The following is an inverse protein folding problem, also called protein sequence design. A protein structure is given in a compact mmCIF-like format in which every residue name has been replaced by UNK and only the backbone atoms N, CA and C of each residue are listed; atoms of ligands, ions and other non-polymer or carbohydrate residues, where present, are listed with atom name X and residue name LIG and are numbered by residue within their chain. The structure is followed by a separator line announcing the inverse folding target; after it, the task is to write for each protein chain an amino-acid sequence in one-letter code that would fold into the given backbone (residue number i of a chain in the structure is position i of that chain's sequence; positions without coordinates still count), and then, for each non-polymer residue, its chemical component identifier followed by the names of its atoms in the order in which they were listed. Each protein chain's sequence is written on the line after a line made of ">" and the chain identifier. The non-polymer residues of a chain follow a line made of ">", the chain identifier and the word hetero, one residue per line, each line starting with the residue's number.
data_IF_811612540501
#
_entry.id   IF_811612540501
#
_cell.length_a   1.000
_cell.length_b   1.000
_cell.length_c   1.000
_cell.angle_alpha   90.00
_cell.angle_beta   90.00
_cell.angle_gamma   90.00
#
_symmetry.space_group_name_H-M   'P 1'
#
loop_
_entity.id
_entity.type
_entity.pdbx_description
1 polymer ?
#
# COMPACT_ATOMS: atom_id res chain seq x y z
N UNK A 1 38.85 -11.13 -35.89
CA UNK A 1 38.69 -11.37 -33.99
C UNK A 1 39.73 -12.20 -33.82
N UNK A 2 40.00 -11.33 -32.71
CA UNK A 2 41.54 -11.96 -31.82
C UNK A 2 41.03 -13.54 -31.01
N UNK A 3 41.27 -14.40 -30.47
CA UNK A 3 41.42 -15.82 -30.45
C UNK A 3 40.57 -15.91 -29.39
N UNK A 4 40.69 -15.10 -28.17
CA UNK A 4 40.05 -15.13 -26.77
C UNK A 4 38.28 -14.76 -26.85
N UNK A 5 38.13 -13.72 -28.23
CA UNK A 5 36.52 -13.31 -28.60
C UNK A 5 36.33 -14.45 -29.32
N UNK A 6 37.06 -15.38 -30.02
CA UNK A 6 36.10 -16.92 -30.81
C UNK A 6 35.33 -17.38 -29.96
N UNK A 7 36.78 -17.47 -28.34
CA UNK A 7 35.84 -18.55 -27.32
C UNK A 7 34.77 -17.85 -26.70
N UNK A 8 34.71 -16.75 -26.48
CA UNK A 8 33.12 -15.99 -26.01
C UNK A 8 32.51 -16.24 -26.92
N UNK A 9 32.23 -16.13 -28.21
CA UNK A 9 31.39 -16.05 -28.92
C UNK A 9 30.94 -17.65 -28.72
N UNK A 10 31.85 -18.74 -28.95
CA UNK A 10 31.50 -20.57 -28.67
C UNK A 10 30.91 -20.64 -27.46
N UNK A 11 31.30 -19.97 -26.08
CA UNK A 11 30.46 -20.56 -24.96
C UNK A 11 29.39 -20.04 -24.83
N UNK A 12 28.88 -18.47 -25.27
CA UNK A 12 27.26 -18.08 -24.84
C UNK A 12 26.58 -19.02 -26.08
N UNK A 13 27.06 -19.27 -27.44
CA UNK A 13 25.94 -19.83 -28.54
C UNK A 13 25.88 -21.02 -27.68
N UNK A 14 27.11 -21.91 -27.21
CA UNK A 14 26.48 -22.92 -26.20
C UNK A 14 25.40 -23.09 -25.33
N UNK A 15 25.97 -21.77 -24.26
CA UNK A 15 25.19 -21.22 -23.54
C UNK A 15 23.15 -21.11 -23.76
N UNK A 16 23.20 -20.19 -24.80
CA UNK A 16 21.94 -19.91 -25.19
C UNK A 16 21.35 -20.48 -25.82
N UNK A 17 21.90 -21.13 -26.71
CA UNK A 17 21.37 -23.03 -27.91
C UNK A 17 20.35 -23.32 -26.50
N UNK A 18 21.40 -23.77 -24.93
CA UNK A 18 20.61 -24.82 -23.76
C UNK A 18 19.97 -24.30 -23.09
N UNK A 19 19.87 -24.46 -22.05
CA UNK A 19 19.01 -24.02 -20.54
C UNK A 19 20.14 -22.48 -20.12
N UNK A 20 19.17 -21.63 -20.59
CA UNK A 20 19.69 -20.06 -19.96
C UNK A 20 19.86 -20.27 -18.48
N UNK A 21 20.67 -19.98 -17.79
CA UNK A 21 21.48 -19.94 -16.22
C UNK A 21 20.53 -19.13 -15.31
N UNK A 22 19.59 -19.60 -14.15
CA UNK A 22 18.99 -18.91 -13.33
C UNK A 22 18.57 -18.49 -12.42
N UNK A 23 20.36 -18.71 -11.75
CA UNK A 23 21.03 -17.86 -10.39
C UNK A 23 22.74 -18.20 -10.70
N UNK A 24 23.16 -17.38 -9.33
CA UNK A 24 24.32 -16.69 -9.12
C UNK A 24 25.58 -17.97 -9.51
N UNK A 25 25.14 -19.11 -8.90
CA UNK A 25 26.19 -20.42 -8.50
C UNK A 25 26.04 -21.02 -10.13
N UNK A 26 24.91 -21.02 -11.19
CA UNK A 26 24.97 -21.51 -12.16
C UNK A 26 25.70 -20.37 -13.39
N UNK A 27 26.02 -19.05 -12.47
CA UNK A 27 27.08 -18.30 -13.75
C UNK A 27 27.78 -18.20 -13.32
N UNK A 28 28.61 -18.30 -11.99
CA UNK A 28 30.03 -19.21 -11.81
C UNK A 28 30.27 -20.09 -12.48
N UNK A 29 29.61 -21.33 -12.29
CA UNK A 29 29.94 -22.66 -13.41
C UNK A 29 30.40 -22.54 -14.54
N UNK A 30 29.53 -21.89 -15.14
CA UNK A 30 29.79 -21.31 -16.99
C UNK A 30 30.41 -20.59 -17.18
N UNK A 31 31.21 -19.88 -15.96
CA UNK A 31 32.03 -18.60 -15.97
C UNK A 31 30.96 -17.49 -16.99
N UNK A 32 29.94 -17.19 -16.92
CA UNK A 32 29.08 -16.12 -17.15
C UNK A 32 29.51 -14.51 -16.27
N UNK A 33 29.57 -13.69 -17.47
CA UNK A 33 29.86 -12.16 -16.85
C UNK A 33 29.33 -11.63 -16.85
N UNK A 34 29.63 -9.89 -16.65
CA UNK A 34 28.45 -8.87 -17.35
C UNK A 34 29.67 -8.16 -18.80
N UNK A 35 30.96 -8.46 -18.25
CA UNK A 35 32.14 -7.89 -19.67
C UNK A 35 31.47 -8.71 -20.27
N UNK A 36 31.54 -10.04 -20.71
CA UNK A 36 31.09 -10.90 -22.05
C UNK A 36 30.58 -10.36 -22.20
N UNK A 37 28.67 -10.10 -21.55
CA UNK A 37 27.74 -9.70 -22.50
C UNK A 37 27.68 -8.61 -22.67
N UNK A 38 28.10 -7.52 -22.38
CA UNK A 38 28.77 -6.07 -22.89
C UNK A 38 29.50 -6.45 -24.41
N UNK A 39 30.76 -7.38 -24.15
CA UNK A 39 31.46 -7.52 -25.78
C UNK A 39 29.99 -7.74 -26.62
N UNK A 40 29.77 -9.24 -26.06
CA UNK A 40 28.19 -9.48 -27.53
C UNK A 40 27.33 -8.34 -27.64
N UNK A 41 27.00 -7.86 -26.79
CA UNK A 41 25.85 -6.85 -27.29
C UNK A 41 26.51 -5.68 -28.27
N UNK A 42 27.91 -5.33 -28.29
CA UNK A 42 28.89 -4.65 -28.78
C UNK A 42 29.12 -5.17 -29.74
N UNK A 43 29.02 -6.41 -30.36
CA UNK A 43 29.22 -6.87 -31.48
C UNK A 43 27.99 -7.77 -32.04
N UNK A 44 26.95 -7.44 -31.34
CA UNK A 44 25.71 -8.25 -31.88
C UNK A 44 25.33 -8.95 -33.52
N UNK A 45 25.74 -8.48 -34.41
CA UNK A 45 25.44 -8.49 -35.79
C UNK A 45 26.31 -10.37 -35.77
N UNK A 46 27.90 -9.77 -35.56
CA UNK A 46 28.78 -10.78 -35.62
C UNK A 46 28.44 -12.03 -34.50
N UNK A 47 27.70 -11.53 -33.40
CA UNK A 47 27.64 -12.47 -32.52
C UNK A 47 25.90 -13.43 -33.07
N UNK A 48 25.36 -12.83 -33.47
CA UNK A 48 23.92 -13.29 -34.08
C UNK A 48 24.51 -14.20 -35.62
N UNK A 49 25.17 -13.55 -36.37
CA UNK A 49 25.92 -14.62 -37.62
C UNK A 49 26.45 -15.98 -37.17
N UNK A 50 27.16 -16.20 -35.54
CA UNK A 50 27.77 -17.52 -34.98
C UNK A 50 26.57 -18.57 -34.88
N UNK A 51 25.32 -18.15 -34.74
CA UNK A 51 24.23 -18.83 -34.45
C UNK A 51 23.85 -20.35 -35.22
N UNK A 52 23.79 -20.97 -35.90
CA UNK A 52 22.75 -22.33 -36.75
C UNK A 52 22.01 -21.04 -37.01
N UNK A 53 21.90 -21.52 -38.47
CA UNK A 53 20.14 -20.81 -39.29
C UNK A 53 18.67 -21.35 -38.65
N UNK A 54 18.78 -22.20 -37.67
CA UNK A 54 17.67 -22.79 -36.89
C UNK A 54 16.97 -21.65 -35.89
N UNK A 55 17.93 -21.00 -35.84
CA UNK A 55 17.62 -20.05 -34.45
C UNK A 55 17.20 -18.57 -35.26
N UNK A 56 16.27 -17.81 -34.80
CA UNK A 56 16.28 -16.44 -35.30
C UNK A 56 16.71 -15.64 -34.17
N UNK A 57 16.59 -14.42 -35.01
CA UNK A 57 17.71 -13.12 -34.18
C UNK A 57 16.90 -12.85 -33.24
N UNK A 58 15.29 -12.58 -33.29
CA UNK A 58 14.66 -12.65 -32.43
C UNK A 58 14.53 -13.41 -31.30
N UNK A 59 14.51 -14.61 -31.48
CA UNK A 59 15.25 -15.30 -30.03
C UNK A 59 16.66 -15.45 -29.31
N UNK A 60 17.76 -15.21 -30.49
CA UNK A 60 19.13 -14.80 -29.84
C UNK A 60 18.76 -13.72 -28.88
N UNK A 61 17.89 -12.84 -29.57
CA UNK A 61 18.36 -11.37 -28.25
C UNK A 61 17.18 -11.82 -27.77
N UNK A 62 15.99 -12.42 -27.70
CA UNK A 62 15.77 -12.86 -26.26
C UNK A 62 16.21 -13.44 -25.52
N UNK A 63 16.87 -14.10 -25.46
CA UNK A 63 17.75 -15.24 -24.24
C UNK A 63 18.70 -14.41 -24.08
N UNK A 64 19.77 -13.37 -25.20
CA UNK A 64 20.49 -12.83 -24.67
C UNK A 64 19.84 -11.77 -23.10
N UNK A 65 18.38 -11.34 -23.69
CA UNK A 65 18.09 -10.56 -22.60
C UNK A 65 17.55 -10.72 -21.49
N UNK A 66 17.16 -11.85 -21.61
CA UNK A 66 17.14 -12.93 -20.06
C UNK A 66 17.97 -13.16 -19.49
N UNK A 67 19.10 -13.62 -20.03
CA UNK A 67 20.23 -13.65 -19.06
C UNK A 67 21.10 -12.56 -18.94
N UNK A 68 20.86 -11.41 -19.47
CA UNK A 68 21.35 -9.90 -18.93
C UNK A 68 20.16 -10.06 -17.87
N UNK A 69 19.04 -9.53 -18.31
CA UNK A 69 18.28 -9.24 -16.72
C UNK A 69 18.15 -10.18 -15.76
N UNK A 70 18.79 -11.70 -15.81
CA UNK A 70 19.15 -12.35 -14.95
C UNK A 70 20.24 -11.88 -13.70
N UNK A 71 21.17 -10.87 -14.12
CA UNK A 71 22.06 -10.41 -13.46
C UNK A 71 21.98 -9.72 -12.58
N UNK A 72 20.87 -8.68 -12.85
CA UNK A 72 19.93 -7.65 -12.47
C UNK A 72 18.78 -7.73 -11.21
N UNK A 73 18.69 -9.01 -11.64
CA UNK A 73 17.32 -9.79 -10.30
C UNK A 73 18.05 -9.85 -9.39
N UNK A 74 16.86 -9.80 -8.45
CA UNK A 74 17.34 -11.02 -6.88
C UNK A 74 17.48 -11.76 -7.00
N UNK A 75 18.60 -12.87 -6.74
CA UNK A 75 18.64 -14.18 -6.28
C UNK A 75 17.58 -14.93 -5.02
N UNK A 76 17.68 -16.20 -5.35
CA UNK A 76 17.11 -16.92 -3.95
C UNK A 76 17.54 -17.07 -3.28
N UNK A 77 17.01 -16.51 -1.98
CA UNK A 77 18.17 -16.67 -0.67
C UNK A 77 18.08 -17.70 0.23
N UNK A 78 18.65 -18.21 1.11
CA UNK A 78 18.28 -19.55 1.92
C UNK A 78 17.37 -19.25 3.09
N UNK A 79 16.21 -20.29 3.55
CA UNK A 79 15.38 -19.93 4.06
C UNK A 79 16.06 -19.62 6.02
N UNK A 80 16.44 -18.89 5.88
CA UNK A 80 16.85 -18.83 7.34
C UNK A 80 15.78 -17.66 7.95
N UNK A 81 15.12 -18.06 8.94
CA UNK A 81 13.81 -17.23 9.65
C UNK A 81 14.52 -15.82 10.18
N UNK A 82 15.68 -15.08 9.47
CA UNK A 82 15.82 -14.01 9.65
C UNK A 82 15.43 -12.63 8.40
N UNK A 83 15.84 -11.80 9.25
CA UNK A 83 14.91 -10.57 8.04
C UNK A 83 16.29 -10.43 7.32
N UNK A 84 15.58 -9.97 6.15
CA UNK A 84 16.91 -9.62 4.72
C UNK A 84 18.02 -7.86 5.35
N UNK A 85 19.45 -8.09 4.70
CA UNK A 85 20.38 -7.31 4.81
C UNK A 85 20.33 -6.22 3.72
N UNK A 86 21.10 -5.50 3.01
CA UNK A 86 21.72 -4.55 2.28
C UNK A 86 23.11 -5.74 2.00
N UNK A 87 24.00 -6.44 2.51
CA UNK A 87 24.56 -7.85 2.53
C UNK A 87 24.41 -8.74 2.14
N UNK A 88 23.19 -9.00 2.12
CA UNK A 88 22.61 -10.54 1.44
C UNK A 88 22.28 -9.83 -0.32
N UNK A 89 22.64 -8.62 -0.64
CA UNK A 89 22.33 -8.51 -2.17
C UNK A 89 23.49 -7.48 -2.47
N UNK A 90 24.60 -7.97 -2.15
CA UNK A 90 26.14 -6.94 -2.25
C UNK A 90 26.53 -6.09 -3.86
N UNK A 91 25.50 -7.33 -5.15
CA UNK A 91 26.14 -6.87 -6.37
C UNK A 91 24.87 -6.45 -7.51
N UNK A 92 23.76 -6.56 -6.86
CA UNK A 92 22.22 -6.73 -7.41
C UNK A 92 22.10 -5.08 -7.89
N UNK A 93 22.46 -4.19 -7.04
CA UNK A 93 22.48 -3.03 -7.38
C UNK A 93 23.21 -2.49 -8.83
N UNK A 94 24.20 -2.82 -8.37
CA UNK A 94 25.38 -2.65 -9.78
C UNK A 94 25.27 -3.15 -10.73
N UNK A 95 24.80 -4.47 -10.55
CA UNK A 95 24.71 -4.98 -11.91
C UNK A 95 23.19 -4.62 -12.82
N UNK A 96 22.22 -4.51 -11.91
CA UNK A 96 21.78 -3.89 -12.45
C UNK A 96 21.53 -2.63 -13.67
N UNK A 97 22.26 -1.68 -12.96
CA UNK A 97 22.55 -0.31 -13.39
C UNK A 97 23.37 -0.82 -14.84
N UNK A 98 24.26 -1.92 -14.83
CA UNK A 98 25.18 -2.20 -16.43
C UNK A 98 24.25 -2.87 -17.02
N UNK A 99 23.01 -3.78 -16.44
CA UNK A 99 22.11 -4.62 -17.37
C UNK A 99 21.02 -3.52 -17.88
N UNK A 100 20.79 -2.74 -17.36
CA UNK A 100 20.15 -1.61 -18.10
C UNK A 100 20.79 -0.93 -19.23
N UNK A 101 21.90 -0.50 -19.22
CA UNK A 101 22.61 -0.13 -20.05
C UNK A 101 23.06 -0.55 -21.45
N UNK A 102 23.10 -2.43 -20.81
CA UNK A 102 23.29 -3.15 -22.39
C UNK A 102 22.39 -3.71 -22.36
N UNK A 103 20.46 -3.22 -22.38
CA UNK A 103 19.68 -3.54 -22.54
C UNK A 103 18.90 -2.39 -23.92
N UNK A 104 19.97 -1.19 -23.11
CA UNK A 104 19.65 -0.25 -24.00
C UNK A 104 19.43 -0.08 -25.78
N UNK A 105 20.59 -0.78 -26.13
CA UNK A 105 20.90 -0.80 -27.49
C UNK A 105 19.71 -1.94 -28.04
N UNK A 106 19.40 -3.01 -27.30
CA UNK A 106 18.46 -4.35 -27.62
C UNK A 106 17.25 -3.64 -27.70
N UNK A 107 16.91 -2.65 -27.20
CA UNK A 107 15.53 -1.77 -27.43
C UNK A 107 15.47 -1.62 -28.92
N UNK A 108 16.44 -1.36 -29.85
CA UNK A 108 16.10 -0.58 -31.29
C UNK A 108 15.78 -2.28 -31.87
N UNK A 109 15.93 -3.10 -31.28
CA UNK A 109 15.46 -4.69 -32.18
C UNK A 109 14.23 -4.52 -31.60
N UNK A 110 13.90 -4.00 -30.82
CA UNK A 110 12.23 -4.51 -30.28
C UNK A 110 11.29 -4.58 -31.16
N UNK A 111 11.41 -3.37 -31.93
CA UNK A 111 10.39 -3.20 -32.95
C UNK A 111 10.06 -4.02 -34.33
N UNK A 112 11.57 -4.74 -34.62
CA UNK A 112 11.26 -5.50 -36.01
C UNK A 112 10.65 -7.03 -35.41
N UNK A 113 11.26 -6.83 -33.94
CA UNK A 113 10.82 -8.58 -33.23
C UNK A 113 9.16 -8.99 -33.49
N UNK A 114 9.38 -10.24 -34.16
CA UNK A 114 7.72 -11.06 -33.90
C UNK A 114 7.27 -10.79 -32.64
N UNK A 115 5.81 -10.57 -32.52
CA UNK A 115 4.87 -10.64 -31.35
C UNK A 115 5.37 -11.23 -30.40
N UNK A 116 5.31 -12.81 -30.65
CA UNK A 116 5.50 -13.70 -29.50
C UNK A 116 7.22 -13.56 -28.77
N UNK A 117 8.02 -12.49 -29.53
CA UNK A 117 9.29 -12.76 -28.85
C UNK A 117 9.29 -11.33 -28.29
N UNK A 118 8.69 -10.36 -29.07
CA UNK A 118 8.54 -8.91 -28.55
C UNK A 118 7.90 -9.03 -26.94
N UNK A 119 6.92 -9.74 -27.02
CA UNK A 119 6.32 -9.98 -25.33
C UNK A 119 7.23 -10.03 -24.53
N UNK A 120 7.63 -11.67 -25.24
CA UNK A 120 8.72 -12.27 -23.83
C UNK A 120 9.66 -11.67 -23.08
N UNK A 121 10.15 -10.30 -24.35
CA UNK A 121 11.15 -9.61 -24.17
C UNK A 121 10.79 -8.40 -22.96
N UNK A 122 9.83 -8.34 -23.35
CA UNK A 122 8.80 -6.86 -22.38
C UNK A 122 8.48 -7.55 -21.49
N UNK A 123 8.50 -8.40 -20.96
CA UNK A 123 8.05 -9.72 -19.47
C UNK A 123 9.54 -9.49 -18.78
N UNK A 124 10.74 -9.74 -19.09
CA UNK A 124 11.86 -10.15 -18.38
C UNK A 124 12.18 -8.36 -18.13
N UNK A 125 12.10 -7.54 -19.29
CA UNK A 125 12.48 -6.06 -18.93
C UNK A 125 12.01 -5.45 -17.82
N UNK A 126 10.50 -5.58 -17.98
CA UNK A 126 9.62 -4.98 -16.88
C UNK A 126 9.74 -5.84 -15.55
N UNK A 127 10.02 -6.96 -15.39
CA UNK A 127 10.38 -7.39 -14.02
C UNK A 127 11.94 -6.83 -13.36
N UNK A 128 12.87 -6.83 -14.19
CA UNK A 128 14.16 -5.93 -14.14
C UNK A 128 13.56 -4.30 -13.53
N UNK A 129 12.81 -3.72 -14.07
CA UNK A 129 12.42 -2.64 -13.79
C UNK A 129 11.71 -2.08 -12.80
N UNK A 130 10.79 -3.38 -12.04
CA UNK A 130 9.62 -3.55 -10.77
C UNK A 130 10.92 -4.37 -10.18
N UNK A 131 12.17 -4.94 -10.28
CA UNK A 131 12.62 -5.35 -9.07
C UNK A 131 13.58 -3.76 -8.35
N UNK A 132 13.74 -2.54 -9.22
CA UNK A 132 14.82 -1.65 -9.27
C UNK A 132 13.50 -0.44 -9.14
N UNK A 133 12.37 -0.57 -8.68
CA UNK A 133 11.43 0.57 -8.85
C UNK A 133 11.20 1.96 -7.41
N UNK A 134 12.08 1.04 -6.32
CA UNK A 134 12.33 1.79 -5.23
C UNK A 134 13.15 1.39 -4.56
N UNK A 135 13.46 2.19 -3.44
CA UNK A 135 14.37 1.90 -2.39
C UNK A 135 14.49 0.44 -2.01
N UNK A 136 14.72 -0.59 -1.55
CA UNK A 136 14.89 -1.82 -0.86
C UNK A 136 16.48 -2.40 -0.63
N UNK A 137 16.66 -3.40 0.35
CA UNK A 137 17.80 -4.05 0.22
C UNK A 137 18.72 -4.48 -0.69
N UNK A 138 18.56 -4.50 -1.93
CA UNK A 138 18.87 -4.51 -3.51
C UNK A 138 18.58 -3.24 -4.25
N UNK A 139 18.48 -2.32 -4.41
CA UNK A 139 18.13 -1.50 -4.69
C UNK A 139 19.12 0.05 -4.57
N UNK A 140 19.92 0.40 -5.53
CA UNK A 140 20.58 1.83 -4.94
C UNK A 140 19.73 3.08 -6.02
N UNK A 141 20.29 4.18 -5.66
CA UNK A 141 19.91 4.95 -6.10
C UNK A 141 20.02 4.89 -7.49
N UNK A 142 21.35 4.66 -8.20
CA UNK A 142 21.88 4.92 -9.52
C UNK A 142 21.06 3.61 -10.57
N UNK A 143 20.54 2.42 -9.36
CA UNK A 143 19.83 1.41 -9.76
C UNK A 143 18.14 2.27 -10.29
N UNK A 144 17.66 2.71 -9.18
CA UNK A 144 16.36 3.15 -9.57
C UNK A 144 16.48 4.17 -10.67
N UNK A 145 16.92 5.18 -10.76
CA UNK A 145 17.25 6.26 -11.71
C UNK A 145 17.91 5.58 -13.24
N UNK A 146 18.37 4.74 -12.91
CA UNK A 146 19.03 3.92 -14.62
C UNK A 146 17.03 2.82 -15.23
N UNK A 147 16.25 2.28 -14.02
CA UNK A 147 15.77 1.82 -13.87
C UNK A 147 14.30 2.51 -14.76
N UNK A 148 14.33 3.60 -14.29
CA UNK A 148 13.20 5.07 -14.48
C UNK A 148 13.34 5.07 -16.00
N UNK A 149 15.22 5.68 -16.47
CA UNK A 149 14.99 6.05 -17.59
C UNK A 149 14.84 5.07 -19.25
N UNK A 150 15.22 3.70 -18.21
CA UNK A 150 15.14 2.28 -19.26
C UNK A 150 13.65 2.55 -19.46
N UNK A 151 12.78 2.46 -18.17
CA UNK A 151 11.77 2.55 -18.47
C UNK A 151 10.55 3.76 -19.43
N UNK A 152 11.09 4.81 -19.60
CA UNK A 152 11.12 6.08 -20.79
C UNK A 152 11.56 5.36 -21.45
N UNK A 153 12.22 5.12 -22.14
CA UNK A 153 12.93 4.79 -23.26
C UNK A 153 12.43 3.57 -23.74
N UNK A 154 11.94 2.49 -23.07
CA UNK A 154 11.03 1.56 -23.62
C UNK A 154 9.52 1.94 -23.89
N UNK A 155 9.19 2.70 -23.07
CA UNK A 155 7.42 3.45 -23.61
C UNK A 155 7.49 3.99 -24.69
N UNK A 156 8.52 4.93 -24.74
CA UNK A 156 8.74 5.66 -26.32
C UNK A 156 9.08 4.57 -27.27
N UNK A 157 9.75 3.34 -27.23
CA UNK A 157 9.95 2.57 -27.90
C UNK A 157 8.88 1.95 -28.70
N UNK A 158 7.74 1.50 -27.22
CA UNK A 158 7.23 0.29 -27.67
C UNK A 158 5.48 1.53 -28.10
N UNK A 159 5.65 3.16 -28.40
CA UNK A 159 4.80 3.98 -28.44
C UNK A 159 3.40 3.69 -27.79
N UNK A 160 4.06 3.76 -26.21
CA UNK A 160 2.94 3.53 -25.54
C UNK A 160 2.81 4.73 -24.04
N UNK A 161 1.78 5.61 -23.91
CA UNK A 161 2.48 6.82 -23.18
C UNK A 161 1.92 6.72 -21.53
N UNK A 162 2.18 5.38 -21.30
CA UNK A 162 2.44 4.70 -19.78
C UNK A 162 2.41 3.29 -19.77
N UNK A 163 3.25 3.13 -18.19
CA UNK A 163 3.55 1.75 -18.12
C UNK A 163 1.99 0.85 -17.83
N UNK A 164 0.60 1.35 -17.34
CA UNK A 164 -0.76 0.33 -17.89
C UNK A 164 -1.12 0.62 -19.12
N UNK A 165 -1.07 1.50 -19.90
CA UNK A 165 -1.11 1.59 -21.31
C UNK A 165 -0.56 0.19 -21.94
N UNK A 166 1.34 -0.64 -21.77
CA UNK A 166 1.56 -1.32 -22.11
C UNK A 166 1.12 -2.71 -21.24
N UNK A 167 0.85 -2.31 -20.22
CA UNK A 167 0.79 -3.89 -19.30
C UNK A 167 -0.57 -4.24 -19.86
N UNK A 168 -1.59 -3.29 -19.84
CA UNK A 168 -3.13 -3.72 -20.75
C UNK A 168 -3.42 -4.04 -22.00
N UNK A 169 -2.52 -3.27 -23.19
CA UNK A 169 -2.61 -4.06 -24.32
C UNK A 169 -3.29 -5.07 -25.11
N UNK A 170 -4.00 -5.19 -25.59
CA UNK A 170 -4.81 -5.88 -26.01
C UNK A 170 -4.20 -6.73 -27.40
N UNK A 171 -3.07 -5.91 -27.99
CA UNK A 171 -2.51 -6.14 -28.82
C UNK A 171 -1.80 -7.53 -28.22
N UNK A 172 -1.06 -7.52 -27.58
CA UNK A 172 -0.73 -8.83 -26.79
C UNK A 172 -1.43 -9.39 -26.22
N UNK A 173 -1.51 -10.78 -26.80
CA UNK A 173 -2.22 -12.35 -26.48
C UNK A 173 -1.82 -13.11 -25.81
N UNK A 174 -1.85 -13.45 -24.87
CA UNK A 174 -2.27 -13.26 -23.29
C UNK A 174 -1.68 -11.33 -23.24
N UNK A 175 -1.83 -10.83 -22.39
CA UNK A 175 -1.85 -9.43 -22.13
C UNK A 175 -0.34 -9.54 -21.67
N UNK A 176 0.55 -8.51 -21.66
CA UNK A 176 2.19 -8.59 -20.89
C UNK A 176 1.63 -8.78 -19.40
N UNK A 177 0.76 -8.09 -18.52
CA UNK A 177 0.45 -7.79 -17.75
C UNK A 177 0.23 -9.71 -16.96
N UNK A 178 -0.71 -10.29 -17.40
CA UNK A 178 -0.65 -11.74 -17.88
C UNK A 178 0.45 -12.63 -17.67
N UNK A 179 0.91 -12.27 -18.54
CA UNK A 179 2.50 -12.78 -18.97
C UNK A 179 3.57 -12.68 -17.77
N UNK A 180 3.58 -11.83 -17.28
CA UNK A 180 4.06 -11.24 -15.76
C UNK A 180 3.78 -12.34 -15.11
N UNK A 181 2.41 -12.15 -14.43
CA UNK A 181 1.63 -13.18 -13.33
C UNK A 181 2.28 -14.53 -13.60
N UNK A 182 2.19 -15.20 -15.07
CA UNK A 182 1.98 -16.44 -15.21
C UNK A 182 3.76 -16.90 -14.82
N UNK A 183 4.91 -16.20 -14.90
CA UNK A 183 6.47 -16.18 -15.28
C UNK A 183 6.63 -15.66 -13.50
N UNK A 184 5.49 -14.93 -13.11
CA UNK A 184 5.87 -14.73 -11.34
C UNK A 184 5.53 -15.89 -10.01
N UNK A 185 4.44 -16.62 -10.89
CA UNK A 185 3.26 -17.61 -10.44
C UNK A 185 4.33 -18.54 -9.63
N UNK A 186 5.72 -18.62 -9.99
CA UNK A 186 6.54 -20.21 -9.03
C UNK A 186 7.29 -19.05 -8.19
N UNK A 187 7.48 -18.42 -7.90
CA UNK A 187 8.11 -17.91 -6.62
C UNK A 187 7.12 -16.91 -6.02
N UNK A 188 5.83 -16.86 -6.19
CA UNK A 188 4.49 -16.57 -5.47
C UNK A 188 3.77 -17.67 -5.05
N UNK A 189 4.33 -18.75 -4.99
CA UNK A 189 3.74 -19.65 -4.12
C UNK A 189 4.10 -20.21 -2.81
N UNK A 190 3.43 -20.82 -2.03
CA UNK A 190 3.42 -20.81 -0.27
C UNK A 190 4.74 -21.38 0.27
N UNK A 191 5.34 -22.29 -0.29
CA UNK A 191 6.41 -23.14 -0.10
C UNK A 191 7.57 -21.90 -0.94
N UNK A 192 7.49 -21.34 -1.64
CA UNK A 192 9.37 -20.79 -2.59
C UNK A 192 8.86 -19.21 -2.59
N UNK A 193 7.85 -18.08 -1.89
CA UNK A 193 8.00 -17.18 -2.00
C UNK A 193 8.80 -16.62 -0.83
N UNK A 194 9.10 -16.84 0.23
CA UNK A 194 10.16 -17.25 1.02
C UNK A 194 11.34 -17.13 0.37
N UNK A 195 11.67 -17.72 -0.73
CA UNK A 195 13.27 -17.64 -1.08
C UNK A 195 13.19 -16.45 -2.02
N UNK A 196 12.56 -15.49 -2.60
CA UNK A 196 12.08 -14.78 -3.64
C UNK A 196 12.33 -13.49 -3.12
N UNK A 197 13.05 -12.72 -2.44
CA UNK A 197 12.49 -11.61 -1.36
C UNK A 197 11.86 -10.29 -2.06
N UNK A 198 12.21 -9.84 -3.25
CA UNK A 198 11.71 -9.13 -4.22
C UNK A 198 10.40 -9.34 -4.95
N UNK A 199 10.07 -10.93 -4.90
CA UNK A 199 8.41 -11.05 -5.87
C UNK A 199 7.96 -10.16 -5.26
N UNK A 200 7.16 -10.06 -3.94
CA UNK A 200 5.86 -9.74 -3.24
C UNK A 200 5.99 -7.83 -3.71
N UNK A 201 7.63 -7.29 -3.67
CA UNK A 201 7.37 -5.96 -4.04
C UNK A 201 7.45 -6.02 -5.52
N UNK A 202 7.63 -6.41 -6.33
CA UNK A 202 7.52 -6.85 -7.80
C UNK A 202 5.95 -6.85 -8.18
N UNK A 203 5.17 -7.53 -7.48
CA UNK A 203 3.89 -7.75 -7.56
C UNK A 203 3.37 -6.78 -7.44
N UNK A 204 2.97 -6.02 -6.33
CA UNK A 204 2.41 -5.45 -5.52
C UNK A 204 2.51 -4.04 -6.75
N UNK A 205 4.17 -3.55 -6.68
CA UNK A 205 4.42 -2.50 -7.89
C UNK A 205 3.25 -2.99 -9.24
N UNK A 206 3.74 -3.89 -9.87
CA UNK A 206 2.94 -4.53 -10.95
C UNK A 206 1.18 -4.03 -11.09
N UNK A 207 1.23 -4.65 -9.68
CA UNK A 207 -0.33 -4.68 -9.51
C UNK A 207 -1.18 -3.30 -9.51
N UNK A 208 -0.30 -2.66 -8.58
CA UNK A 208 -1.17 -1.00 -8.52
C UNK A 208 -1.08 -0.18 -10.27
N UNK A 209 -0.82 -0.86 -11.39
CA UNK A 209 -0.80 0.12 -12.27
C UNK A 209 -1.93 -0.63 -12.96
N UNK A 210 -2.47 -1.70 -13.33
CA UNK A 210 -3.31 -2.46 -13.32
C UNK A 210 -4.65 -1.98 -12.67
N UNK A 211 -5.88 -1.59 -13.26
CA UNK A 211 -7.19 -0.75 -12.39
C UNK A 211 -8.69 -1.85 -13.81
N UNK A 212 -9.60 -0.98 -12.45
CA UNK A 212 -10.72 -1.52 -13.73
C UNK A 212 -10.68 -0.88 -15.72
N UNK A 213 -10.89 -1.43 -16.09
CA UNK A 213 -11.93 -2.69 -16.01
C UNK A 213 -11.17 -3.97 -16.28
N UNK A 214 -9.52 -3.97 -16.88
CA UNK A 214 -8.68 -4.87 -17.07
C UNK A 214 -8.58 -6.10 -16.21
N UNK A 215 -8.43 -5.44 -14.47
CA UNK A 215 -8.23 -6.32 -13.85
C UNK A 215 -9.06 -6.85 -12.83
N UNK A 216 -10.46 -7.01 -13.78
CA UNK A 216 -11.42 -7.82 -13.43
C UNK A 216 -10.77 -9.09 -13.94
N UNK A 217 -10.13 -9.70 -15.42
CA UNK A 217 -10.19 -10.95 -15.94
C UNK A 217 -8.49 -11.09 -15.27
N UNK A 218 -8.07 -10.60 -13.87
CA UNK A 218 -6.93 -11.30 -13.22
C UNK A 218 -7.02 -11.91 -12.26
N UNK A 219 -8.44 -11.56 -11.81
CA UNK A 219 -8.80 -11.88 -10.47
C UNK A 219 -8.25 -12.94 -10.00
N UNK A 220 -8.58 -14.36 -10.61
CA UNK A 220 -7.84 -15.61 -10.01
C UNK A 220 -6.57 -15.19 -10.17
N UNK A 221 -5.76 -15.11 -10.31
CA UNK A 221 -3.59 -14.72 -10.10
C UNK A 221 -3.68 -13.80 -9.12
N UNK A 222 -4.23 -12.67 -8.94
CA UNK A 222 -4.07 -11.50 -8.42
C UNK A 222 -4.68 -11.65 -6.46
N UNK A 223 -5.69 -12.24 -6.46
CA UNK A 223 -6.18 -12.65 -5.10
C UNK A 223 -5.70 -13.49 -4.10
N UNK A 224 -5.06 -14.41 -4.42
CA UNK A 224 -3.91 -15.04 -3.66
C UNK A 224 -2.26 -14.46 -3.25
N UNK A 225 -2.16 -14.00 -3.88
CA UNK A 225 -0.81 -13.33 -3.37
C UNK A 225 -0.32 -12.38 -2.00
N UNK A 226 -1.66 -11.31 -1.84
CA UNK A 226 -1.89 -10.74 -0.76
C UNK A 226 -2.05 -11.43 0.53
N UNK A 227 -2.96 -12.17 0.18
CA UNK A 227 -3.53 -13.34 1.68
C UNK A 227 -2.12 -13.62 2.05
N UNK A 228 -1.32 -14.54 1.47
CA UNK A 228 0.90 -14.84 2.08
C UNK A 228 0.90 -13.78 2.70
N UNK A 229 0.78 -12.46 1.97
CA UNK A 229 1.83 -11.53 2.69
C UNK A 229 1.09 -10.99 3.91
N UNK A 230 -0.42 -11.30 4.05
CA UNK A 230 -0.85 -10.41 5.60
C UNK A 230 -0.50 -11.71 6.89
N UNK A 231 -0.10 -12.57 6.04
CA UNK A 231 0.00 -14.00 7.07
C UNK A 231 1.66 -14.37 7.67
N UNK A 232 2.44 -13.42 7.20
CA UNK A 232 3.51 -13.12 7.40
C UNK A 232 3.90 -12.33 8.86
N UNK A 233 4.71 -13.15 9.32
CA UNK A 233 5.42 -12.47 10.89
C UNK A 233 6.16 -10.61 10.76
N UNK A 234 6.48 -10.43 9.43
CA UNK A 234 7.13 -9.48 9.60
C UNK A 234 6.14 -8.11 9.28
N UNK A 235 6.26 -7.02 9.39
CA UNK A 235 5.50 -5.72 9.28
C UNK A 235 5.23 -5.16 8.00
N UNK A 236 6.82 -5.21 7.02
CA UNK A 236 6.58 -4.83 5.67
C UNK A 236 5.78 -5.44 4.71
N UNK A 237 5.72 -6.86 4.83
CA UNK A 237 5.38 -7.93 4.20
C UNK A 237 3.69 -7.65 4.20
N UNK A 238 3.24 -7.64 5.69
CA UNK A 238 1.76 -7.30 5.99
C UNK A 238 1.20 -5.95 5.54
N UNK A 239 1.99 -4.57 5.68
CA UNK A 239 1.83 -3.63 4.64
C UNK A 239 1.69 -3.75 3.27
N UNK A 240 2.44 -4.26 2.44
CA UNK A 240 2.39 -4.75 1.26
C UNK A 240 0.90 -5.29 0.71
N UNK A 241 0.67 -6.40 1.51
CA UNK A 241 -0.42 -7.18 1.97
C UNK A 241 -1.90 -6.59 1.46
N UNK A 242 -1.78 -6.03 2.65
CA UNK A 242 -3.12 -4.77 2.94
C UNK A 242 -3.21 -3.90 1.97
N UNK A 243 -2.44 -3.47 1.63
CA UNK A 243 -2.19 -1.90 0.31
C UNK A 243 -2.36 -2.67 -1.20
N UNK A 244 -1.94 -4.19 -1.34
CA UNK A 244 -2.55 -4.93 -2.68
C UNK A 244 -3.76 -5.41 -2.41
N UNK A 245 -4.92 -4.89 -1.17
CA UNK A 245 -6.05 -5.61 -0.74
C UNK A 245 -6.91 -3.83 -1.14
N UNK A 246 -6.18 -3.00 -0.39
CA UNK A 246 -6.81 -1.84 -0.38
C UNK A 246 -7.11 -1.47 -2.29
N UNK A 247 -5.85 -1.80 -3.18
CA UNK A 247 -5.88 -1.35 -4.38
C UNK A 247 -7.36 -2.45 -5.14
N UNK A 248 -7.04 -3.39 -4.46
CA UNK A 248 -8.04 -4.64 -5.55
C UNK A 248 -9.31 -4.08 -4.77
N UNK A 249 -9.49 -3.24 -3.68
CA UNK A 249 -11.31 -2.89 -3.35
C UNK A 249 -11.00 -1.32 -4.06
N UNK A 250 -10.43 -0.49 -4.49
CA UNK A 250 -10.70 0.64 -5.29
C UNK A 250 -11.14 -0.21 -6.57
N UNK A 251 -10.43 -0.59 -7.48
CA UNK A 251 -10.72 -1.04 -8.68
C UNK A 251 -11.36 -2.50 -8.91
N UNK A 252 -12.07 -2.89 -8.20
CA UNK A 252 -12.96 -4.20 -8.40
C UNK A 252 -14.43 -3.69 -8.12
N UNK A 253 -15.42 -4.02 -8.84
CA UNK A 253 -16.93 -3.89 -8.67
C UNK A 253 -17.36 -4.37 -7.37
N UNK A 254 -18.01 -3.58 -6.08
CA UNK A 254 -18.32 -4.03 -4.95
C UNK A 254 -19.37 -5.39 -5.34
N UNK A 255 -20.02 -5.26 -5.91
CA UNK A 255 -20.81 -6.17 -6.25
C UNK A 255 -19.96 -7.53 -6.87
N UNK A 256 -19.32 -7.60 -7.75
CA UNK A 256 -17.90 -9.03 -7.62
C UNK A 256 -17.12 -9.30 -6.42
N UNK A 257 -17.07 -7.96 -5.20
CA UNK A 257 -16.44 -8.70 -4.24
C UNK A 257 -17.44 -9.31 -3.24
N UNK A 258 -19.12 -9.11 -3.08
CA UNK A 258 -20.10 -9.47 -2.96
C UNK A 258 -20.51 -11.01 -3.34
N UNK A 259 -20.19 -10.91 -4.74
CA UNK A 259 -20.99 -12.65 -4.84
C UNK A 259 -19.98 -13.88 -4.76
N UNK A 260 -18.95 -13.48 -5.04
CA UNK A 260 -18.10 -14.63 -4.45
C UNK A 260 -17.38 -15.05 -3.42
N UNK A 261 -18.37 -14.27 -1.78
CA UNK A 261 -17.87 -13.71 -0.85
C UNK A 261 -16.57 -13.61 -0.59
N UNK A 262 -15.40 -12.75 -1.19
CA UNK A 262 -14.40 -12.12 -1.79
C UNK A 262 -14.12 -11.39 -0.40
N UNK A 263 -15.03 -10.31 -0.39
CA UNK A 263 -15.24 -9.67 0.65
C UNK A 263 -15.02 -10.11 2.24
N UNK A 264 -15.64 -11.33 2.16
CA UNK A 264 -15.56 -12.27 3.79
C UNK A 264 -14.23 -12.62 4.01
N UNK A 265 -13.61 -13.18 3.07
CA UNK A 265 -12.06 -13.72 2.76
C UNK A 265 -11.03 -12.86 3.40
N UNK A 266 -11.49 -11.65 3.25
CA UNK A 266 -10.42 -10.40 2.76
C UNK A 266 -10.51 -9.87 4.21
N UNK A 267 -11.90 -9.60 5.03
CA UNK A 267 -12.26 -9.29 6.17
C UNK A 267 -11.44 -10.30 6.84
N UNK A 268 -12.26 -11.55 7.07
CA UNK A 268 -11.50 -12.79 8.00
C UNK A 268 -10.03 -12.45 8.24
N UNK A 269 -9.19 -12.44 7.17
CA UNK A 269 -7.36 -12.46 7.29
C UNK A 269 -7.21 -10.99 7.43
N UNK A 270 -7.30 -10.05 7.79
CA UNK A 270 -7.05 -8.59 8.14
C UNK A 270 -8.16 -8.76 9.04
N UNK A 271 -8.59 -8.71 9.74
CA UNK A 271 -9.57 -8.77 11.04
C UNK A 271 -8.56 -9.07 12.42
N UNK A 272 -7.82 -10.44 12.68
CA UNK A 272 -6.87 -10.47 13.08
C UNK A 272 -6.02 -9.50 13.40
N UNK A 273 -5.45 -8.63 12.30
CA UNK A 273 -3.99 -7.45 12.24
C UNK A 273 -5.16 -6.59 13.04
N UNK A 274 -5.87 -6.44 13.59
CA UNK A 274 -6.24 -4.76 14.48
C UNK A 274 -5.56 -5.10 16.12
N UNK A 275 -5.50 -6.05 16.01
CA UNK A 275 -5.11 -6.93 17.41
C UNK A 275 -2.99 -6.58 17.68
N UNK A 276 -2.36 -6.40 16.75
CA UNK A 276 -1.01 -5.88 16.35
C UNK A 276 -0.87 -4.64 17.32
N UNK A 277 0.51 -4.66 16.96
CA UNK A 277 0.74 -2.75 18.15
C UNK A 277 2.07 -2.53 16.91
N UNK A 278 2.22 -2.94 15.91
CA UNK A 278 2.15 -2.35 14.80
C UNK A 278 2.22 -1.11 14.26
N UNK A 279 2.79 0.07 14.22
CA UNK A 279 1.98 1.07 13.56
C UNK A 279 1.72 1.23 12.50
N UNK A 280 3.25 0.88 11.80
CA UNK A 280 2.80 1.14 9.86
C UNK A 280 1.73 -0.26 9.21
N UNK A 281 1.49 -1.12 10.26
CA UNK A 281 0.42 -2.18 9.72
C UNK A 281 -0.99 -0.83 9.92
N UNK A 282 -1.07 -1.11 11.05
CA UNK A 282 -2.63 0.08 11.50
C UNK A 282 -2.82 0.92 10.77
N UNK A 283 -1.61 1.98 10.55
CA UNK A 283 -2.20 3.10 9.76
C UNK A 283 -2.69 2.89 8.27
N UNK A 284 -2.19 1.85 7.46
CA UNK A 284 -2.83 1.14 6.39
C UNK A 284 -3.96 0.18 6.73
N UNK A 285 -4.31 -0.51 7.42
CA UNK A 285 -4.88 -1.94 7.93
C UNK A 285 -6.73 -0.75 8.18
N UNK A 286 -6.83 -0.46 9.02
CA UNK A 286 -8.30 0.48 9.12
C UNK A 286 -9.19 1.35 7.79
N UNK A 287 -7.64 1.98 6.73
CA UNK A 287 -8.86 2.40 6.08
C UNK A 287 -8.61 1.67 5.05
N UNK A 288 -7.89 0.60 4.79
CA UNK A 288 -8.46 -0.56 3.78
C UNK A 288 -9.86 -1.15 4.36
N UNK A 289 -9.64 -1.50 5.87
CA UNK A 289 -11.41 -2.43 6.43
C UNK A 289 -12.46 -1.16 5.71
N UNK A 290 -12.49 0.09 5.57
CA UNK A 290 -13.37 0.83 5.72
C UNK A 290 -13.55 0.81 3.97
N UNK A 291 -12.98 0.49 3.36
CA UNK A 291 -12.68 0.01 2.13
C UNK A 291 -14.02 -1.15 1.58
N UNK A 292 -14.00 -1.88 2.47
CA UNK A 292 -14.58 -3.29 2.66
C UNK A 292 -16.52 -2.91 1.92
N UNK A 293 -16.84 -3.49 1.05
CA UNK A 293 -18.43 -2.84 1.03
C UNK A 293 -19.56 -3.70 1.81
N UNK A 294 -19.23 -4.08 3.01
CA UNK A 294 -19.62 -4.29 4.69
C UNK A 294 -19.40 -3.46 5.51
N UNK A 295 -18.56 -2.27 5.18
CA UNK A 295 -18.77 -1.14 6.16
C UNK A 295 -19.50 -0.53 5.74
N UNK A 296 -19.87 -0.09 4.56
CA UNK A 296 -20.78 0.59 4.29
C UNK A 296 -22.56 0.53 4.04
N UNK A 297 -22.55 -0.69 4.32
CA UNK A 297 -23.81 -1.39 4.36
C UNK A 297 -24.65 -1.92 5.44
N UNK A 298 -24.81 -1.43 6.48
CA UNK A 298 -24.86 -1.84 7.05
C UNK A 298 -27.09 -1.61 6.81
N UNK A 299 -27.58 -3.34 7.12
CA UNK A 299 -28.65 -3.86 6.88
C UNK A 299 -29.48 -3.04 7.63
N UNK A 300 -30.65 -2.39 7.44
CA UNK A 300 -31.35 -1.50 8.98
C UNK A 300 -31.82 -2.71 9.66
N UNK A 301 -31.48 -3.83 9.91
CA UNK A 301 -32.00 -4.27 11.14
C UNK A 301 -31.39 -3.89 12.19
N UNK A 302 -32.33 -3.48 12.85
CA UNK A 302 -32.00 -2.34 14.23
C UNK A 302 -31.19 -3.15 15.73
N UNK A 303 -30.84 -3.90 15.51
CA UNK A 303 -30.36 -4.80 16.27
C UNK A 303 -28.67 -6.08 16.42
N UNK A 304 -28.59 -6.00 14.70
CA UNK A 304 -27.62 -6.61 14.69
C UNK A 304 -25.92 -6.17 14.75
N UNK A 305 -25.26 -6.79 16.18
CA UNK A 305 -23.84 -6.32 15.79
C UNK A 305 -23.11 -6.67 14.45
N UNK A 306 -22.77 -5.86 14.11
CA UNK A 306 -22.03 -6.02 12.36
C UNK A 306 -20.19 -6.10 12.89
N UNK A 307 -20.10 -6.38 11.55
CA UNK A 307 -18.25 -6.80 11.23
C UNK A 307 -17.74 -5.02 11.79
N UNK A 308 -18.12 -4.43 11.20
CA UNK A 308 -18.30 -2.76 11.88
C UNK A 308 -18.16 -2.31 12.78
N UNK A 309 -18.97 -2.88 13.79
CA UNK A 309 -19.94 -2.42 15.04
C UNK A 309 -18.43 -3.31 16.11
N UNK A 310 -17.89 -4.56 15.80
CA UNK A 310 -16.65 -4.93 16.33
C UNK A 310 -15.36 -4.14 15.88
N UNK A 311 -14.80 -3.86 14.43
CA UNK A 311 -13.77 -3.23 14.80
C UNK A 311 -13.75 -1.74 15.57
N UNK A 312 -15.06 -0.93 15.32
CA UNK A 312 -15.46 0.14 15.96
C UNK A 312 -14.77 0.44 17.61
N UNK A 313 -15.67 -0.64 18.23
CA UNK A 313 -15.54 -1.48 19.83
C UNK A 313 -14.60 -1.51 20.06
N UNK A 314 -13.60 -2.37 18.84
CA UNK A 314 -11.86 -2.49 19.30
C UNK A 314 -11.32 -1.22 19.37
N UNK A 315 -11.30 -0.40 18.18
CA UNK A 315 -11.10 1.02 17.97
C UNK A 315 -10.70 1.90 19.62
N UNK A 316 -11.97 2.22 19.95
CA UNK A 316 -12.48 2.67 20.92
C UNK A 316 -11.74 1.94 22.52
N UNK A 317 -12.04 0.64 22.66
CA UNK A 317 -11.34 0.44 23.84
C UNK A 317 -9.71 0.40 23.69
N UNK A 318 -8.90 0.33 22.53
CA UNK A 318 -7.59 0.16 22.40
C UNK A 318 -7.37 1.86 22.47
N UNK A 319 -7.91 2.58 22.22
CA UNK A 319 -7.70 4.24 22.48
C UNK A 319 -7.88 4.50 23.85
N UNK A 320 -8.40 3.97 25.06
CA UNK A 320 -8.72 4.05 26.00
C UNK A 320 -7.21 3.60 27.17
N UNK A 321 -6.84 2.79 26.76
CA UNK A 321 -5.84 1.87 27.04
C UNK A 321 -4.53 2.16 26.52
N UNK A 322 -4.37 2.91 25.23
CA UNK A 322 -3.24 3.13 24.80
C UNK A 322 -2.47 4.08 25.96
N UNK A 323 -0.91 3.51 25.93
CA UNK A 323 -0.21 4.62 26.68
C UNK A 323 1.05 5.21 25.48
N UNK A 324 1.09 4.58 24.60
CA UNK A 324 1.90 5.05 23.25
C UNK A 324 1.12 6.11 22.54
N UNK A 325 1.72 7.20 22.24
CA UNK A 325 1.17 8.73 22.28
C UNK A 325 0.89 8.50 20.54
N UNK A 326 1.40 7.91 20.04
CA UNK A 326 1.98 8.08 18.33
C UNK A 326 0.59 6.88 18.07
N UNK A 327 0.42 5.66 18.96
CA UNK A 327 -0.72 5.21 18.42
C UNK A 327 -1.84 5.66 18.38
N UNK A 328 -1.84 5.98 19.63
CA UNK A 328 -3.26 6.84 20.33
C UNK A 328 -3.46 8.03 19.14
N UNK A 329 -2.71 8.77 18.78
CA UNK A 329 -3.00 9.22 17.45
C UNK A 329 -3.87 8.92 15.95
N UNK A 330 -3.20 7.56 16.02
CA UNK A 330 -3.60 6.77 14.90
C UNK A 330 -5.15 6.22 15.06
N UNK A 331 -5.12 5.78 16.37
CA UNK A 331 -6.65 4.72 16.40
C UNK A 331 -7.35 5.89 16.39
N UNK A 332 -7.43 7.31 17.10
CA UNK A 332 -8.09 8.48 17.23
C UNK A 332 -8.46 8.87 15.62
N UNK A 333 -7.65 9.25 14.58
CA UNK A 333 -7.69 9.79 13.14
C UNK A 333 -8.97 7.92 12.02
N UNK A 334 -8.39 6.87 13.03
CA UNK A 334 -9.46 5.95 12.37
C UNK A 334 -10.77 6.04 12.98
N UNK A 335 -10.92 6.43 14.53
CA UNK A 335 -12.13 6.14 15.19
C UNK A 335 -13.18 7.67 14.45
N UNK A 336 -12.04 8.70 14.01
CA UNK A 336 -12.91 9.69 12.76
C UNK A 336 -13.05 9.34 11.63
N UNK A 337 -12.32 8.39 10.90
CA UNK A 337 -13.20 8.04 10.14
C UNK A 337 -14.27 6.98 9.98
N UNK A 338 -14.28 6.66 10.99
CA UNK A 338 -15.15 5.48 11.05
C UNK A 338 -16.52 5.89 11.43
N UNK A 339 -16.77 7.34 11.97
CA UNK A 339 -17.76 8.15 12.26
C UNK A 339 -18.03 9.10 10.94
N UNK A 340 -17.30 9.38 10.29
CA UNK A 340 -17.39 10.20 9.19
C UNK A 340 -17.71 9.39 8.04
N UNK A 341 -18.05 7.90 7.98
CA UNK A 341 -17.98 6.98 6.83
C UNK A 341 -19.53 6.72 7.25
N UNK A 342 -20.05 6.36 8.66
CA UNK A 342 -21.44 6.26 9.24
C UNK A 342 -21.77 6.57 10.62
N UNK A 343 -23.20 7.03 11.08
CA UNK A 343 -23.39 7.89 12.60
C UNK A 343 -23.05 6.42 13.70
N UNK A 344 -22.39 6.58 14.17
CA UNK A 344 -21.91 5.27 15.69
C UNK A 344 -23.21 5.43 16.61
N UNK A 345 -24.31 4.76 16.29
CA UNK A 345 -25.57 4.94 16.75
C UNK A 345 -25.18 3.76 18.21
N UNK A 346 -24.64 2.94 17.96
CA UNK A 346 -24.87 1.67 18.67
C UNK A 346 -23.52 2.04 20.09
N UNK A 347 -22.60 2.84 19.66
CA UNK A 347 -21.71 2.97 20.23
C UNK A 347 -21.40 4.15 20.51
N UNK A 348 -22.21 5.24 20.94
CA UNK A 348 -22.58 6.55 21.15
C UNK A 348 -22.13 6.74 22.93
N UNK A 349 -22.72 6.33 23.64
CA UNK A 349 -22.34 6.31 25.39
C UNK A 349 -20.59 5.78 25.52
N UNK A 350 -20.57 5.01 24.81
CA UNK A 350 -19.37 4.49 24.52
C UNK A 350 -17.84 5.36 23.99
N UNK A 351 -18.61 5.94 23.09
CA UNK A 351 -17.82 7.18 22.24
C UNK A 351 -17.52 7.96 23.03
N UNK A 352 -18.76 8.34 23.69
CA UNK A 352 -18.86 9.91 24.68
C UNK A 352 -18.14 10.00 26.16
N UNK A 353 -17.58 8.47 26.89
CA UNK A 353 -16.77 8.12 27.27
C UNK A 353 -15.34 8.61 27.27
N UNK A 354 -14.88 7.71 25.48
CA UNK A 354 -13.44 7.70 25.18
C UNK A 354 -13.56 9.44 25.30
N UNK A 355 -14.27 10.42 24.73
CA UNK A 355 -14.26 11.50 24.36
C UNK A 355 -13.72 11.96 25.54
N UNK A 356 -14.60 12.03 26.60
CA UNK A 356 -14.03 12.90 27.97
C UNK A 356 -12.63 12.23 28.71
N UNK A 357 -12.49 11.26 28.60
CA UNK A 357 -11.04 10.28 28.72
C UNK A 357 -9.76 10.78 28.03
N UNK A 358 -9.98 10.98 26.75
CA UNK A 358 -9.16 11.85 26.16
C UNK A 358 -8.54 13.25 26.11
N UNK A 359 -9.90 13.66 26.21
CA UNK A 359 -9.96 15.39 26.50
C UNK A 359 -9.43 15.63 27.54
N UNK A 360 -9.50 14.96 29.02
CA UNK A 360 -9.57 15.21 30.82
C UNK A 360 -9.04 14.33 30.95
N UNK A 361 -9.14 13.37 31.38
CA UNK A 361 -8.85 12.18 32.43
C UNK A 361 -7.30 11.39 31.82
N UNK A 362 -6.87 11.48 30.57
CA UNK A 362 -5.57 10.77 29.51
C UNK A 362 -4.24 11.60 29.89
N UNK A 363 -3.08 11.42 31.12
CA UNK A 363 -2.22 12.02 30.92
C UNK A 363 -1.25 12.03 29.27
N UNK A 364 -1.63 10.82 28.79
CA UNK A 364 -0.73 10.13 27.63
C UNK A 364 -1.39 11.08 26.29
N UNK A 365 -2.81 11.66 26.83
CA UNK A 365 -3.25 12.45 25.30
C UNK A 365 -2.52 13.84 25.36
N UNK A 366 -1.67 13.81 24.31
CA UNK A 366 -1.21 15.20 23.94
C UNK A 366 -2.12 16.17 23.07
N UNK A 367 -1.81 17.50 22.80
CA UNK A 367 -2.55 18.80 21.78
C UNK A 367 -3.04 17.96 20.90
N UNK A 368 -2.43 17.07 19.65
CA UNK A 368 -2.93 16.33 18.55
C UNK A 368 -3.85 15.73 19.15
N UNK A 369 -4.06 14.89 19.94
CA UNK A 369 -5.23 13.66 20.06
C UNK A 369 -6.30 14.41 21.10
N UNK A 370 -6.35 15.99 21.38
CA UNK A 370 -6.90 16.38 21.60
C UNK A 370 -7.99 17.37 20.42
N UNK A 371 -7.41 17.92 19.75
CA UNK A 371 -7.83 18.16 18.49
C UNK A 371 -8.26 17.43 17.47
N UNK A 372 -8.08 16.17 17.55
CA UNK A 372 -8.43 14.87 16.79
C UNK A 372 -9.54 14.19 17.47
N UNK A 373 -10.00 14.57 18.34
CA UNK A 373 -11.03 13.86 19.44
C UNK A 373 -12.29 15.44 19.11
N UNK A 374 -11.69 16.30 18.97
CA UNK A 374 -12.70 17.48 19.28
C UNK A 374 -13.45 17.46 17.47
N UNK A 375 -12.73 17.23 16.88
CA UNK A 375 -13.31 16.40 15.11
C UNK A 375 -14.19 15.41 15.43
N UNK A 376 -13.59 14.34 16.25
CA UNK A 376 -14.72 13.18 16.11
C UNK A 376 -16.07 13.92 17.41
N UNK A 377 -16.09 14.88 18.20
CA UNK A 377 -16.96 15.32 18.23
C UNK A 377 -17.84 15.85 17.96
N UNK A 378 -17.26 17.03 16.83
CA UNK A 378 -18.24 17.53 15.69
C UNK A 378 -18.51 16.81 14.41
N UNK A 379 -17.97 15.67 14.24
CA UNK A 379 -19.00 14.58 13.14
C UNK A 379 -20.05 13.65 14.09
N UNK A 380 -19.90 13.43 15.24
CA UNK A 380 -20.76 12.53 16.03
C UNK A 380 -22.36 13.57 16.76
N UNK A 381 -21.61 14.83 16.85
CA UNK A 381 -22.53 15.78 17.31
C UNK A 381 -23.48 16.02 15.77
N UNK A 382 -23.06 16.32 15.12
CA UNK A 382 -23.51 16.24 13.39
C UNK A 382 -24.61 15.01 13.14
N UNK A 383 -24.12 14.23 13.38
CA UNK A 383 -24.34 13.20 12.60
C UNK A 383 -25.45 12.08 13.58
N UNK A 384 -25.27 12.82 15.16
CA UNK A 384 -25.98 11.78 15.65
C UNK A 384 -26.86 12.61 16.81
N UNK A 385 -26.86 14.01 16.07
CA UNK A 385 -27.93 15.72 16.91
C UNK A 385 -29.53 14.64 17.55
N UNK A 386 -30.04 13.65 16.45
CA UNK A 386 -31.36 13.78 17.74
C UNK A 386 -31.05 12.95 18.92
N UNK A 387 -30.09 12.27 19.44
CA UNK A 387 -29.64 12.06 20.50
C UNK A 387 -28.80 12.59 21.28
N UNK A 388 -27.92 14.00 21.48
CA UNK A 388 -27.23 14.26 21.51
C UNK A 388 -27.67 15.17 23.34
N UNK A 389 -29.28 15.18 23.57
CA UNK A 389 -29.75 15.85 25.11
C UNK A 389 -29.29 15.11 26.04
N UNK A 390 -29.58 13.58 26.07
CA UNK A 390 -29.33 12.35 26.98
C UNK A 390 -27.46 12.88 27.32
N UNK A 391 -26.76 13.13 26.31
CA UNK A 391 -25.04 13.73 26.31
C UNK A 391 -24.61 14.99 27.02
N UNK A 392 -25.36 15.73 26.36
CA UNK A 392 -25.27 17.54 26.79
C UNK A 392 -24.76 17.85 27.54
N UNK A 393 -24.90 17.34 28.87
CA UNK A 393 -24.10 17.50 30.28
C UNK A 393 -22.76 17.02 30.31
N UNK A 394 -22.43 15.72 29.83
CA UNK A 394 -20.92 15.09 29.54
C UNK A 394 -20.09 15.84 28.49
N UNK A 395 -20.97 16.24 27.50
CA UNK A 395 -19.83 17.05 26.29
C UNK A 395 -19.63 18.34 27.08
N UNK A 396 -20.88 19.04 27.31
CA UNK A 396 -20.75 20.45 27.66
C UNK A 396 -19.29 20.21 28.78
N UNK A 397 -19.53 20.00 30.09
CA UNK A 397 -18.49 20.01 30.99
C UNK A 397 -17.17 19.30 30.61
N UNK A 398 -16.74 18.57 29.72
CA UNK A 398 -15.77 17.99 29.00
C UNK A 398 -15.12 18.78 28.23
N UNK A 399 -15.88 19.71 27.12
CA UNK A 399 -15.17 21.00 26.52
C UNK A 399 -14.80 22.37 27.34
N UNK A 400 -15.78 22.39 28.62
CA UNK A 400 -15.57 23.67 29.26
C UNK A 400 -13.99 23.06 30.03
N UNK A 401 -13.82 21.97 30.53
CA UNK A 401 -12.65 21.73 31.49
C UNK A 401 -11.84 21.32 30.71
N UNK A 402 -11.68 21.21 28.97
CA UNK A 402 -10.37 20.99 28.17
C UNK A 402 -9.86 22.56 28.11
N UNK A 403 -10.55 23.17 27.88
CA UNK A 403 -10.49 24.82 27.93
C UNK A 403 -9.57 25.44 29.36
N UNK A 404 -9.92 24.85 30.65
CA UNK A 404 -8.91 25.41 31.46
C UNK A 404 -7.43 25.03 31.73
N UNK A 405 -7.19 23.98 30.74
CA UNK A 405 -6.04 23.20 30.52
C UNK A 405 -5.16 24.02 30.38
N UNK A 406 -3.79 24.22 31.01
CA UNK A 406 -2.78 25.52 30.51
C UNK A 406 -2.02 24.78 29.40
N UNK A 407 -2.04 23.69 28.74
CA UNK A 407 -1.61 23.41 27.52
C UNK A 407 -2.35 23.99 26.06
N UNK A 408 -3.21 24.31 26.91
CA UNK A 408 -4.90 24.75 25.42
C UNK A 408 -4.34 26.28 25.45
N UNK A 409 -4.61 26.85 26.25
CA UNK A 409 -5.42 28.09 26.51
C UNK A 409 -5.28 29.33 25.21
N UNK A 410 -4.01 29.14 25.04
CA UNK A 410 -3.26 29.91 23.49
C UNK A 410 -3.63 28.90 22.27
N UNK A 411 -4.28 28.07 22.26
CA UNK A 411 -4.24 27.06 20.94
C UNK A 411 -5.49 27.61 20.07
N UNK A 412 -5.53 28.28 19.13
CA UNK A 412 -6.32 29.22 18.56
C UNK A 412 -7.41 27.89 17.58
N UNK A 413 -6.58 26.78 17.04
CA UNK A 413 -7.51 25.73 16.69
C UNK A 413 -8.45 24.64 17.73
N UNK A 414 -8.30 24.54 19.11
CA UNK A 414 -8.87 23.80 20.03
C UNK A 414 -9.60 24.76 20.18
N UNK A 415 -9.17 26.25 20.16
CA UNK A 415 -10.41 27.29 20.75
C UNK A 415 -11.46 27.54 19.48
N UNK A 416 -11.35 27.37 18.44
CA UNK A 416 -12.40 27.12 17.41
C UNK A 416 -13.39 25.69 16.72
N UNK A 417 -12.58 24.86 17.14
CA UNK A 417 -12.94 23.62 17.49
C UNK A 417 -13.97 23.24 18.57
N UNK A 418 -13.63 24.11 19.62
CA UNK A 418 -14.51 23.93 21.05
C UNK A 418 -15.95 24.68 20.91
N UNK A 419 -15.19 25.88 20.32
CA UNK A 419 -16.83 26.94 20.01
C UNK A 419 -17.63 26.55 18.78
N UNK A 420 -17.33 25.55 17.61
CA UNK A 420 -17.83 24.94 17.03
C UNK A 420 -18.91 23.99 17.52
N UNK A 421 -18.10 23.11 18.35
CA UNK A 421 -18.80 21.72 18.99
C UNK A 421 -20.20 22.09 19.80
N UNK A 422 -19.84 23.32 20.84
CA UNK A 422 -20.52 23.75 21.70
C UNK A 422 -21.80 24.75 21.24
N UNK A 423 -21.20 25.09 19.97
CA UNK A 423 -22.26 25.90 18.84
C UNK A 423 -23.32 24.58 18.31
N UNK A 424 -22.65 23.68 17.75
CA UNK A 424 -23.81 22.61 17.15
C UNK A 424 -24.20 21.73 18.45
N UNK A 425 -23.49 21.43 19.94
CA UNK A 425 -24.21 21.20 20.52
C UNK A 425 -25.95 22.28 21.08
N UNK A 426 -25.59 23.17 21.10
CA UNK A 426 -26.86 23.62 21.71
C UNK A 426 -27.64 23.72 20.22
N UNK A 427 -27.59 23.61 19.45
CA UNK A 427 -28.30 23.80 18.08
C UNK A 427 -29.51 22.49 17.82
N UNK A 428 -28.52 21.13 18.60
CA UNK A 428 -28.84 20.16 18.36
C UNK A 428 -29.93 19.39 20.11
N UNK A 429 -29.63 20.94 20.96
CA UNK A 429 -30.82 20.09 21.87
C UNK A 429 -30.61 21.10 23.05
N UNK A 430 -31.23 22.36 22.46
CA UNK A 430 -31.81 23.65 23.01
C UNK A 430 -31.96 23.84 24.39
N UNK A 431 -33.03 23.81 24.23
CA UNK A 431 -33.88 23.59 25.59
C UNK A 431 -32.93 23.12 26.85
N UNK A 432 -32.23 21.84 26.30
CA UNK A 432 -31.32 21.12 27.47
C UNK A 432 -30.02 21.86 27.84
N UNK A 433 -29.37 22.58 27.10
CA UNK A 433 -27.81 23.16 26.71
C UNK A 433 -28.31 24.65 27.40
N UNK A 434 -29.71 25.30 27.20
CA UNK A 434 -29.56 26.65 27.77
C UNK A 434 -30.37 26.47 29.22
N UNK A 435 -30.95 25.63 29.70
CA UNK A 435 -31.07 25.03 31.10
C UNK A 435 -29.95 24.86 31.78
N UNK A 436 -28.91 24.39 31.33
CA UNK A 436 -27.56 23.73 31.67
C UNK A 436 -26.33 25.16 32.19
N UNK A 437 -26.74 26.29 31.35
CA UNK A 437 -25.34 27.07 30.93
C UNK A 437 -26.06 28.15 31.80
N UNK A 438 -27.57 28.62 31.76
CA UNK A 438 -28.20 29.43 32.26
C UNK A 438 -27.83 30.12 33.47
N UNK A 439 -27.21 28.93 35.00
CA UNK A 439 -26.19 29.17 35.96
C UNK A 439 -25.23 29.40 35.97
N UNK A 440 -24.59 28.76 35.00
CA UNK A 440 -22.96 28.85 34.74
C UNK A 440 -22.64 30.34 34.34
N UNK A 441 -23.29 30.88 33.27
CA UNK A 441 -22.97 32.04 32.83
C UNK A 441 -23.20 33.29 33.82
N UNK A 442 -24.29 33.32 34.89
CA UNK A 442 -23.74 34.14 36.21
C UNK A 442 -22.67 34.19 37.10
N UNK A 443 -21.75 32.75 37.06
CA UNK A 443 -20.83 33.19 37.43
C UNK A 443 -19.11 33.75 36.96
N UNK A 444 -18.72 34.76 36.46
CA UNK A 444 -17.75 35.44 35.39
C UNK A 444 -16.52 34.94 36.15
N UNK A 445 -16.36 33.92 36.79
CA UNK A 445 -15.03 33.61 37.31
C UNK A 445 -15.13 32.35 36.42
N UNK A 446 -16.09 31.52 36.39
CA UNK A 446 -15.73 30.69 35.56
C UNK A 446 -15.08 30.37 34.39
N UNK A 447 -14.40 29.01 34.35
CA UNK A 447 -13.50 29.15 32.97
C UNK A 447 -14.83 28.66 31.62
N UNK A 448 -14.39 29.73 30.78
CA UNK A 448 -15.54 29.11 29.11
C UNK A 448 -16.66 30.16 29.69
N UNK A 449 -16.34 31.06 30.08
CA UNK A 449 -17.90 31.80 30.65
C UNK A 449 -17.82 32.63 29.00
N UNK A 450 -17.10 33.47 28.78
CA UNK A 450 -17.23 34.48 27.83
C UNK A 450 -17.47 33.71 26.66
N UNK A 451 -17.05 32.61 25.98
CA UNK A 451 -17.28 31.77 25.07
C UNK A 451 -18.94 31.26 25.32
N UNK A 452 -19.33 31.06 25.90
CA UNK A 452 -20.64 30.10 26.59
C UNK A 452 -21.40 31.42 25.70
N UNK A 453 -20.80 33.00 26.64
CA UNK A 453 -22.09 34.09 26.10
C UNK A 453 -22.52 34.29 24.61
N UNK A 454 -20.62 34.41 24.39
CA UNK A 454 -20.74 34.38 22.87
C UNK A 454 -21.79 33.36 22.15
N UNK A 455 -21.27 32.05 22.48
CA UNK A 455 -22.36 30.75 21.77
C UNK A 455 -24.12 31.05 22.20
N UNK A 456 -24.31 31.85 23.38
CA UNK A 456 -25.63 32.06 24.01
C UNK A 456 -26.32 33.31 23.06
N UNK A 457 -25.41 34.03 22.49
CA UNK A 457 -25.71 35.22 21.86
C UNK A 457 -25.93 35.63 20.53
N UNK A 458 -25.48 34.36 19.88
CA UNK A 458 -25.17 33.92 18.52
C UNK A 458 -26.88 33.77 18.15
N UNK A 459 -27.73 34.73 17.57
CA UNK A 459 -28.84 34.15 16.96
C UNK A 459 -28.92 33.60 15.64
N UNK A 460 -29.89 32.85 15.53
CA UNK A 460 -29.99 31.80 14.10
C UNK A 460 -29.15 32.22 12.91
#
# INVERSE_FOLDING_TARGET
>A
MDADCREIFKRYVKILTGSIPNNEAEYKTKNITLKDIQYLISHLEDFIAAFPNDLSQSCIICKLSELTVGFGLVHQVSSDDRDYSAEDFPYTATNAVECFQYLKPLLKEVQSMEHGFKRHFLINVLLLCATHNKTYHWSSSNSITSSEEFLSDLLQCTQHSSLKSLLCDDNFHPTIFKGILKKMRPSLMKDTWMLNPSSCYIFHWLLCHVKHPHLVEYLPDVFPPPFMFVSYHAAPQKVLGIQCFSHLLDNVPPTLMKLDGKEDVIFHSLFPLIYLKELPVIEVLFPCLLKLPMMKTQKAKLVYWGERDKIFNHLLFTVEYENNREMKKIYLSHIKDFVECSPPFNHLKRLIEVVKTVLIENPFSDLTCKIITLQILKAVIKSCWPRMEIHCFDILISVLDLLQQNDVQNNDEVNELSEECLTLLRFSCEDKFMSLTSSYVEDPNLPGVELLKRIIAKED
#
